data_IF_560905726613
#
_entry.id   IF_560905726613
#
_cell.length_a   1.000
_cell.length_b   1.000
_cell.length_c   1.000
_cell.angle_alpha   90.00
_cell.angle_beta   90.00
_cell.angle_gamma   90.00
#
_symmetry.space_group_name_H-M   'P 1'
#
loop_
_entity.id
_entity.type
_entity.pdbx_description
1 polymer ?
#
# COMPACT_ATOMS: atom_id res chain seq x y z
N UNK A 1 13.71 -10.55 1.06
CA UNK A 1 14.51 -10.38 0.37
C UNK A 1 13.82 -9.44 -0.59
N UNK A 2 15.00 -8.81 -1.35
CA UNK A 2 14.14 -7.82 -2.65
C UNK A 2 14.18 -8.56 -3.91
N UNK A 3 13.55 -8.03 -4.86
CA UNK A 3 13.23 -8.50 -6.23
C UNK A 3 13.29 -7.35 -6.95
N UNK A 4 14.26 -7.50 -8.34
CA UNK A 4 14.27 -6.79 -9.67
C UNK A 4 12.77 -7.05 -9.86
N UNK A 5 12.17 -5.30 -10.34
CA UNK A 5 10.80 -5.94 -10.96
C UNK A 5 10.92 -5.80 -12.33
N UNK A 6 12.38 -5.38 -12.76
CA UNK A 6 12.15 -5.73 -14.37
C UNK A 6 12.14 -7.12 -14.89
N UNK A 7 13.49 -7.92 -14.23
CA UNK A 7 14.06 -9.01 -14.32
C UNK A 7 13.43 -9.98 -13.51
N UNK A 8 12.37 -9.58 -12.70
CA UNK A 8 11.83 -11.13 -12.02
C UNK A 8 12.90 -11.90 -11.53
N UNK A 9 13.72 -11.51 -10.54
CA UNK A 9 15.18 -11.87 -9.95
C UNK A 9 15.26 -11.44 -8.87
N UNK A 10 15.16 -12.17 -7.28
CA UNK A 10 15.31 -11.79 -6.30
C UNK A 10 16.78 -11.90 -6.11
N UNK A 11 18.03 -10.82 -5.08
CA UNK A 11 18.60 -10.23 -4.95
C UNK A 11 19.95 -11.68 -4.39
N UNK A 12 19.11 -12.83 -4.41
CA UNK A 12 19.95 -14.21 -3.97
C UNK A 12 19.55 -15.02 -5.37
N UNK A 13 19.36 -14.09 -6.51
CA UNK A 13 19.84 -15.07 -8.31
C UNK A 13 18.02 -15.88 -8.37
N UNK A 14 17.11 -15.87 -7.68
CA UNK A 14 16.41 -16.88 -7.77
C UNK A 14 15.37 -16.34 -8.35
N UNK A 15 14.48 -17.14 -9.29
CA UNK A 15 13.32 -16.76 -10.32
C UNK A 15 12.50 -16.92 -9.68
N UNK A 16 11.82 -15.34 -9.35
CA UNK A 16 10.73 -14.98 -8.47
C UNK A 16 9.54 -15.53 -9.01
N UNK A 17 9.25 -15.68 -10.09
CA UNK A 17 8.26 -16.45 -10.59
C UNK A 17 8.16 -17.76 -10.14
N UNK A 18 9.14 -18.38 -9.48
CA UNK A 18 8.72 -19.79 -9.41
C UNK A 18 8.27 -19.53 -7.90
N UNK A 19 8.20 -18.50 -7.02
CA UNK A 19 7.82 -18.41 -5.51
C UNK A 19 6.41 -17.92 -5.97
N UNK A 20 6.15 -16.52 -6.93
CA UNK A 20 4.32 -16.56 -6.90
C UNK A 20 5.06 -16.26 -8.84
N UNK A 21 4.16 -16.85 -9.43
CA UNK A 21 3.79 -17.13 -11.24
C UNK A 21 3.41 -15.99 -11.67
N UNK A 22 2.39 -14.91 -11.32
CA UNK A 22 2.26 -13.70 -11.90
C UNK A 22 3.42 -12.61 -11.61
N UNK A 23 4.55 -12.73 -10.60
CA UNK A 23 5.62 -12.35 -10.89
C UNK A 23 5.01 -10.64 -9.76
N UNK A 24 4.29 -10.67 -9.05
CA UNK A 24 3.96 -9.58 -8.26
C UNK A 24 3.95 -9.82 -7.18
N UNK A 25 4.68 -8.51 -6.75
CA UNK A 25 5.67 -8.10 -5.21
C UNK A 25 4.17 -7.55 -4.24
N UNK A 26 4.15 -7.74 -3.33
CA UNK A 26 5.09 -8.40 -2.40
C UNK A 26 4.62 -10.02 -2.03
N UNK A 27 5.15 -11.13 -1.53
CA UNK A 27 4.61 -12.66 -1.80
C UNK A 27 5.56 -12.67 0.25
N UNK A 28 4.51 -13.49 0.73
CA UNK A 28 5.09 -14.04 2.27
C UNK A 28 4.81 -15.30 2.04
N UNK A 29 6.52 -16.05 1.86
CA UNK A 29 6.64 -17.28 2.42
C UNK A 29 6.62 -18.20 3.79
N UNK A 30 6.01 -19.11 4.04
CA UNK A 30 6.30 -19.74 5.19
C UNK A 30 6.88 -20.56 5.98
N UNK A 31 6.88 -20.58 7.11
CA UNK A 31 8.02 -21.63 7.55
C UNK A 31 7.83 -22.73 6.51
N UNK A 32 6.29 -23.69 6.68
CA UNK A 32 5.99 -25.01 6.15
C UNK A 32 6.29 -24.67 4.53
N UNK A 33 6.30 -23.70 4.17
CA UNK A 33 6.70 -23.66 2.66
C UNK A 33 5.44 -23.04 1.37
N UNK A 34 4.26 -22.85 2.53
CA UNK A 34 3.30 -21.78 1.60
C UNK A 34 3.43 -20.48 1.54
N UNK A 35 3.18 -20.32 0.08
CA UNK A 35 2.84 -18.90 -0.51
C UNK A 35 1.54 -18.20 -0.06
N UNK A 36 1.42 -16.96 0.56
CA UNK A 36 0.54 -15.76 0.76
C UNK A 36 0.63 -14.93 -0.41
N UNK A 37 0.17 -14.44 -1.55
CA UNK A 37 0.30 -13.29 -2.29
C UNK A 37 -0.91 -12.49 -1.70
N UNK A 38 -0.94 -11.35 -2.91
CA UNK A 38 -1.62 -10.06 -2.51
C UNK A 38 -1.56 -9.16 -1.24
N UNK A 39 -1.09 -8.23 -1.21
CA UNK A 39 -0.96 -7.28 0.15
C UNK A 39 -1.52 -7.20 1.02
N UNK A 40 -2.76 -7.02 0.39
CA UNK A 40 -4.01 -6.84 1.07
C UNK A 40 -4.13 -8.28 2.36
N UNK A 41 -4.04 -9.46 1.75
CA UNK A 41 -4.16 -10.34 2.37
C UNK A 41 -3.14 -10.94 3.45
N UNK A 42 -1.81 -10.63 3.32
CA UNK A 42 -0.38 -10.53 3.85
C UNK A 42 -0.30 -9.78 5.05
N UNK A 43 -1.07 -7.70 4.98
CA UNK A 43 -1.01 -7.70 5.83
C UNK A 43 -1.89 -7.45 7.13
N UNK A 44 -3.61 -8.47 6.57
CA UNK A 44 -4.30 -8.80 7.46
C UNK A 44 -3.40 -9.87 8.38
N UNK A 45 -3.31 -11.23 8.18
CA UNK A 45 -2.40 -12.50 8.03
C UNK A 45 -1.58 -12.32 9.17
N UNK A 46 -0.25 -10.77 8.97
CA UNK A 46 0.33 -10.66 9.90
C UNK A 46 -0.07 -9.92 11.33
N UNK A 47 -1.10 -8.86 10.92
CA UNK A 47 -1.82 -8.21 12.46
C UNK A 47 -2.33 -9.21 13.33
N UNK A 48 -2.88 -10.20 12.45
CA UNK A 48 -3.84 -11.39 13.44
C UNK A 48 -3.12 -12.36 13.87
N UNK A 49 -1.27 -12.48 13.53
CA UNK A 49 -0.06 -13.03 14.22
C UNK A 49 0.18 -12.21 15.57
N UNK A 50 -0.20 -10.95 15.68
CA UNK A 50 -0.05 -9.86 16.77
C UNK A 50 -0.88 -9.34 17.32
N UNK A 51 -1.98 -9.98 17.72
CA UNK A 51 -3.09 -9.59 17.83
C UNK A 51 -3.10 -8.15 19.17
N UNK A 52 -2.27 -8.40 20.03
CA UNK A 52 -1.78 -7.64 20.99
C UNK A 52 -1.10 -6.00 20.08
N UNK A 53 -1.05 -5.86 19.07
CA UNK A 53 -0.45 -5.37 18.43
C UNK A 53 -1.62 -3.75 17.74
N UNK A 54 -2.96 -4.87 18.30
CA UNK A 54 -4.19 -3.82 17.31
C UNK A 54 -3.88 -2.90 16.34
N UNK A 55 -3.08 -3.92 15.32
CA UNK A 55 -3.22 -3.52 13.92
C UNK A 55 -4.69 -3.93 12.81
N UNK A 56 -5.54 -4.45 13.51
CA UNK A 56 -6.32 -4.64 12.38
C UNK A 56 -7.54 -4.86 13.90
N UNK A 57 -8.64 -4.65 13.94
CA UNK A 57 -9.76 -5.49 14.50
C UNK A 57 -10.14 -6.79 14.65
N UNK A 58 -10.66 -7.03 15.23
CA UNK A 58 -11.14 -8.76 15.50
C UNK A 58 -11.63 -9.48 14.52
N UNK A 59 -11.18 -10.56 13.67
CA UNK A 59 -12.19 -11.11 12.94
C UNK A 59 -13.48 -11.51 13.12
N UNK A 60 -14.33 -11.17 12.18
CA UNK A 60 -15.77 -11.39 12.62
C UNK A 60 -16.65 -9.87 12.80
N UNK A 61 -15.91 -9.12 13.08
CA UNK A 61 -16.26 -7.76 13.98
C UNK A 61 -16.43 -7.08 12.21
N UNK A 62 -17.57 -5.72 12.24
CA UNK A 62 -18.03 -4.92 11.48
C UNK A 62 -16.59 -3.99 11.43
N UNK A 63 -15.86 -3.38 11.96
CA UNK A 63 -15.05 -2.78 11.81
C UNK A 63 -13.61 -3.44 11.27
N UNK A 64 -13.61 -4.97 11.58
CA UNK A 64 -12.50 -5.64 10.35
C UNK A 64 -13.17 -5.80 9.00
N UNK A 65 -14.35 -5.45 8.84
CA UNK A 65 -15.28 -5.24 7.10
C UNK A 65 -14.71 -4.10 6.59
N UNK A 66 -14.82 -3.23 7.29
CA UNK A 66 -14.47 -1.48 7.07
C UNK A 66 -12.82 -1.67 7.17
N UNK A 67 -12.40 -2.29 7.68
CA UNK A 67 -10.85 -2.47 7.31
C UNK A 67 -10.61 -2.89 5.91
N UNK A 68 -11.27 -4.23 5.61
CA UNK A 68 -11.58 -4.98 4.39
C UNK A 68 -12.05 -3.95 2.93
N UNK A 69 -13.18 -3.16 3.50
CA UNK A 69 -13.46 -2.40 2.63
C UNK A 69 -12.19 -0.98 2.40
N UNK A 70 -11.36 -0.19 3.23
CA UNK A 70 -10.12 0.00 3.04
C UNK A 70 -8.95 -0.36 2.25
N UNK A 71 -9.15 -1.72 2.44
CA UNK A 71 -7.89 -2.24 1.98
C UNK A 71 -8.08 -3.02 0.58
N UNK A 72 -9.68 -3.02 0.18
CA UNK A 72 -10.04 -3.21 -1.31
C UNK A 72 -10.16 -1.53 -1.97
N UNK A 73 -10.20 -1.00 -1.51
CA UNK A 73 -10.79 0.68 -2.11
C UNK A 73 -9.09 1.07 -2.84
N UNK A 74 -7.99 0.61 -1.70
CA UNK A 74 -6.70 1.17 -1.99
C UNK A 74 -5.87 0.00 -2.55
N UNK A 75 -6.36 -1.23 -2.78
CA UNK A 75 -6.15 -2.01 -3.61
C UNK A 75 -6.32 -1.59 -5.28
N UNK A 76 -7.72 -1.38 -5.74
CA UNK A 76 -8.54 -1.50 -6.89
C UNK A 76 -8.55 0.03 -7.38
N UNK A 77 -8.66 1.26 -6.55
CA UNK A 77 -8.86 2.45 -7.20
C UNK A 77 -7.53 3.27 -7.00
N UNK A 78 -6.86 3.05 -5.91
CA UNK A 78 -5.55 3.82 -6.16
C UNK A 78 -4.30 3.29 -6.75
N UNK A 79 -4.04 1.79 -5.77
CA UNK A 79 -2.69 0.83 -6.30
C UNK A 79 -3.17 0.99 -7.98
N UNK A 80 -3.65 0.52 -8.69
CA UNK A 80 -3.85 -0.15 -10.05
C UNK A 80 -3.70 1.51 -10.53
N UNK A 81 -4.18 2.24 -10.44
CA UNK A 81 -4.38 3.49 -11.28
C UNK A 81 -2.66 4.45 -10.71
N UNK A 82 -2.09 4.11 -9.58
CA UNK A 82 -0.62 4.44 -9.92
C UNK A 82 0.13 3.63 -10.68
N UNK A 83 -0.01 1.96 -10.50
CA UNK A 83 0.64 1.36 -11.00
C UNK A 83 0.72 1.24 -12.99
N UNK A 84 -0.49 1.88 -13.20
CA UNK A 84 -0.53 2.67 -14.55
C UNK A 84 0.54 3.58 -15.12
N UNK A 85 0.28 4.29 -14.11
CA UNK A 85 1.30 5.94 -14.30
C UNK A 85 2.75 4.95 -14.60
N UNK A 86 2.72 3.94 -13.51
CA UNK A 86 4.67 3.69 -13.51
C UNK A 86 4.75 2.87 -15.00
N UNK A 87 3.50 1.72 -15.05
CA UNK A 87 4.08 1.23 -16.25
C UNK A 87 4.29 1.97 -18.09
N UNK A 88 5.72 1.53 -18.37
CA UNK A 88 5.89 1.92 -19.73
C UNK A 88 4.74 1.28 -20.97
N UNK A 89 4.32 0.14 -20.69
CA UNK A 89 3.51 -0.34 -21.65
C UNK A 89 1.97 0.84 -21.80
N UNK A 90 1.45 0.98 -20.67
CA UNK A 90 0.66 1.97 -20.86
C UNK A 90 0.97 3.47 -22.15
N UNK A 91 0.18 3.52 -23.07
CA UNK A 91 0.27 4.52 -24.16
C UNK A 91 0.19 5.73 -23.53
N UNK A 92 1.41 6.91 -23.58
CA UNK A 92 1.56 8.19 -23.07
C UNK A 92 0.32 9.07 -23.02
N UNK A 93 -0.59 9.03 -24.15
CA UNK A 93 -1.64 9.62 -24.43
C UNK A 93 -3.04 9.10 -23.30
N UNK A 94 -2.80 7.64 -22.72
CA UNK A 94 -3.76 7.33 -21.84
C UNK A 94 -3.16 8.26 -20.47
N UNK A 95 -2.00 8.19 -20.19
CA UNK A 95 -1.85 8.66 -18.61
C UNK A 95 -2.45 9.88 -18.20
N UNK A 96 -2.93 10.61 -18.89
CA UNK A 96 -3.92 12.22 -18.33
C UNK A 96 -4.64 12.09 -17.84
N UNK A 97 -5.59 11.10 -18.90
CA UNK A 97 -7.09 10.45 -17.91
C UNK A 97 -7.05 9.69 -17.05
N UNK A 98 -5.66 8.71 -17.00
CA UNK A 98 -5.54 7.67 -15.45
C UNK A 98 -5.16 8.98 -14.46
N UNK A 99 -4.41 9.95 -14.84
CA UNK A 99 -3.88 10.93 -13.82
C UNK A 99 -5.29 11.29 -13.29
N UNK A 100 -6.21 12.14 -14.03
CA UNK A 100 -7.64 12.73 -13.94
C UNK A 100 -8.81 11.59 -12.84
N UNK A 101 -8.54 10.63 -13.10
CA UNK A 101 -9.29 9.45 -12.37
C UNK A 101 -8.57 9.38 -11.08
N UNK A 102 -7.45 9.12 -10.97
CA UNK A 102 -6.76 9.26 -9.83
C UNK A 102 -7.19 10.47 -8.80
N UNK A 103 -6.70 11.28 -9.51
CA UNK A 103 -6.78 12.67 -8.76
C UNK A 103 -8.66 12.93 -8.19
N UNK A 104 -9.38 12.28 -8.93
CA UNK A 104 -10.86 11.95 -8.26
C UNK A 104 -10.80 11.16 -6.83
N UNK A 105 -10.49 9.78 -7.08
CA UNK A 105 -10.09 9.28 -5.64
C UNK A 105 -9.03 9.66 -5.08
N UNK A 106 -7.92 10.47 -4.99
CA UNK A 106 -7.57 11.76 -3.99
C UNK A 106 -8.54 12.29 -3.07
N UNK A 107 -9.10 12.94 -3.96
CA UNK A 107 -10.03 13.42 -3.41
C UNK A 107 -10.92 13.32 -2.27
N UNK A 108 -11.36 11.91 -3.17
CA UNK A 108 -12.33 11.14 -2.44
C UNK A 108 -11.60 10.44 -0.90
N UNK A 109 -9.98 9.66 -1.08
CA UNK A 109 -9.92 9.56 0.13
C UNK A 109 -9.19 10.55 1.17
N UNK A 110 -9.16 11.83 0.86
CA UNK A 110 -9.18 12.46 1.73
C UNK A 110 -10.50 12.84 2.58
N UNK A 111 -11.49 12.97 1.87
CA UNK A 111 -13.00 13.11 2.54
C UNK A 111 -13.38 11.79 3.17
N UNK A 112 -12.36 10.36 2.92
CA UNK A 112 -12.90 9.31 3.84
C UNK A 112 -11.88 9.41 5.19
N UNK A 113 -10.93 10.18 5.15
CA UNK A 113 -9.66 10.04 5.98
C UNK A 113 -10.36 11.52 7.35
N UNK A 114 -11.22 12.35 6.58
CA UNK A 114 -12.05 13.45 7.34
C UNK A 114 -10.87 13.84 8.18
N UNK A 115 -11.49 13.92 9.41
CA UNK A 115 -10.72 14.69 10.92
C UNK A 115 -10.00 13.70 11.70
N UNK A 116 -9.84 12.25 10.87
CA UNK A 116 -9.41 10.96 11.93
C UNK A 116 -7.87 11.42 11.88
N UNK A 117 -7.23 10.91 12.57
CA UNK A 117 -5.97 10.65 12.89
C UNK A 117 -5.32 9.69 12.09
N UNK A 118 -6.09 8.42 12.04
CA UNK A 118 -5.52 7.44 11.02
C UNK A 118 -6.92 6.69 10.38
N UNK A 119 -6.91 6.20 8.78
CA UNK A 119 -7.50 5.64 8.32
C UNK A 119 -8.95 5.14 8.94
N UNK A 120 -8.73 4.32 9.74
CA UNK A 120 -9.84 3.55 10.71
C UNK A 120 -10.40 4.65 12.09
N UNK A 121 -8.97 5.66 12.39
CA UNK A 121 -9.76 6.29 13.52
C UNK A 121 -8.83 7.03 13.85
N UNK A 122 -9.00 6.19 15.52
CA UNK A 122 -7.65 6.91 16.96
C UNK A 122 -6.56 6.05 16.73
N UNK A 123 -6.67 4.46 15.87
CA UNK A 123 -5.48 4.09 16.37
C UNK A 123 -4.59 3.41 14.88
N UNK A 124 -3.54 3.41 14.88
CA UNK A 124 -2.75 2.80 13.51
C UNK A 124 -2.75 1.71 13.05
N UNK A 125 -3.48 1.39 11.69
CA UNK A 125 -3.84 -0.21 11.08
C UNK A 125 -3.09 -0.54 10.27
N UNK A 126 -2.81 -1.46 9.57
CA UNK A 126 -2.62 -2.02 8.45
C UNK A 126 -3.28 -1.21 7.15
N UNK A 127 -4.29 -1.04 7.36
CA UNK A 127 -4.70 -0.06 6.41
C UNK A 127 -3.58 1.12 6.21
N UNK A 128 -3.20 2.17 7.70
CA UNK A 128 -2.79 3.57 7.01
C UNK A 128 -1.32 3.17 6.45
N UNK A 129 -0.86 1.86 6.65
CA UNK A 129 0.59 1.53 6.76
C UNK A 129 0.45 1.26 5.06
N UNK A 130 -0.57 0.82 4.69
CA UNK A 130 -0.49 0.16 2.71
C UNK A 130 -1.00 1.63 2.47
N UNK A 131 -2.03 2.62 2.91
CA UNK A 131 -2.06 3.84 2.53
C UNK A 131 -1.43 4.93 2.37
N UNK A 132 -0.45 5.01 3.32
CA UNK A 132 0.97 5.59 3.59
C UNK A 132 2.10 5.02 2.07
N UNK A 133 2.21 4.09 1.94
CA UNK A 133 2.77 3.43 0.57
C UNK A 133 2.51 3.54 -0.52
N UNK A 134 1.24 3.70 -0.90
CA UNK A 134 0.71 4.08 -1.89
C UNK A 134 0.63 5.55 -2.93
N UNK A 135 0.42 6.18 -1.66
CA UNK A 135 0.05 7.64 -1.85
C UNK A 135 1.85 8.25 -2.30
N UNK A 136 2.90 7.86 -1.26
CA UNK A 136 3.99 8.14 -1.22
C UNK A 136 4.18 7.93 -2.70
N UNK A 137 4.20 7.17 -3.44
CA UNK A 137 4.15 6.78 -4.86
C UNK A 137 4.26 8.24 -6.11
N UNK A 138 3.06 9.06 -5.52
CA UNK A 138 2.97 10.04 -6.08
C UNK A 138 3.64 11.30 -6.36
N UNK A 139 4.95 11.32 -5.63
CA UNK A 139 6.70 11.50 -5.97
C UNK A 139 7.29 11.06 -7.15
N UNK A 140 7.02 9.95 -7.37
CA UNK A 140 8.01 8.66 -8.63
C UNK A 140 6.86 9.29 -9.57
N UNK A 141 5.87 9.45 -10.08
CA UNK A 141 5.17 9.78 -10.97
C UNK A 141 4.19 11.30 -11.57
N UNK A 142 4.78 12.10 -10.17
CA UNK A 142 4.32 13.65 -10.78
C UNK A 142 2.80 14.19 -9.93
N UNK A 143 2.74 12.72 -9.14
CA UNK A 143 1.15 13.35 -8.91
C UNK A 143 1.49 14.21 -7.74
N UNK A 144 0.52 15.18 -7.79
CA UNK A 144 0.58 16.59 -6.75
C UNK A 144 -0.11 16.15 -5.76
N UNK A 145 0.02 16.23 -4.48
CA UNK A 145 -0.58 16.50 -3.39
C UNK A 145 -1.32 17.23 -3.08
N UNK A 146 -0.75 18.56 -3.25
CA UNK A 146 -0.66 19.81 -2.83
C UNK A 146 -2.10 20.55 -2.67
N UNK A 147 -3.30 19.88 -3.65
CA UNK A 147 -4.77 20.14 -3.58
C UNK A 147 -5.45 19.47 -2.68
N UNK A 148 -5.13 18.68 -1.77
CA UNK A 148 -5.45 17.75 -0.65
C UNK A 148 -4.30 17.86 0.49
N UNK A 149 -4.38 18.81 1.43
CA UNK A 149 -3.90 18.95 2.66
C UNK A 149 -3.84 18.31 3.88
N UNK A 150 -5.42 18.00 4.10
CA UNK A 150 -5.87 16.42 4.28
C UNK A 150 -4.51 15.27 4.13
N UNK A 151 -4.44 15.05 3.32
CA UNK A 151 -3.43 14.29 2.72
C UNK A 151 -1.92 13.89 3.12
N UNK A 152 -1.51 15.39 2.58
CA UNK A 152 -0.16 15.71 2.99
C UNK A 152 0.24 15.70 4.70
N UNK A 153 -0.89 15.93 5.13
CA UNK A 153 -0.99 16.11 6.93
C UNK A 153 -0.76 14.64 7.59
N UNK A 154 -1.65 13.78 6.98
CA UNK A 154 -1.76 12.20 6.91
C UNK A 154 -0.27 11.78 7.03
N UNK A 155 0.14 11.84 5.54
CA UNK A 155 1.47 11.22 5.17
C UNK A 155 2.70 12.01 6.41
N UNK A 156 2.71 12.75 6.13
CA UNK A 156 3.71 13.59 7.49
C UNK A 156 3.86 12.66 8.38
N UNK A 157 2.32 13.00 8.97
CA UNK A 157 1.99 11.88 10.55
C UNK A 157 2.10 10.14 10.57
N UNK A 158 2.09 9.25 9.49
CA UNK A 158 2.64 8.99 9.45
C UNK A 158 4.30 8.50 9.14
N UNK A 159 4.84 9.09 8.10
CA UNK A 159 6.66 9.55 8.14
C UNK A 159 7.11 9.30 9.73
N UNK A 160 6.27 10.17 10.72
CA UNK A 160 7.13 10.45 12.38
C UNK A 160 6.77 9.22 13.01
N UNK A 161 6.00 8.35 12.78
CA UNK A 161 6.02 6.99 13.33
C UNK A 161 7.46 6.42 13.48
N UNK A 162 8.11 6.10 14.47
CA UNK A 162 9.58 5.43 14.77
C UNK A 162 9.19 3.92 13.63
N UNK A 163 8.44 3.09 14.05
CA UNK A 163 8.53 1.84 13.01
C UNK A 163 8.61 1.92 11.77
N UNK A 164 7.75 3.36 11.05
CA UNK A 164 8.05 3.32 9.96
C UNK A 164 9.23 4.16 9.12
N UNK A 165 9.99 4.98 10.33
CA UNK A 165 11.42 5.65 9.71
C UNK A 165 12.29 4.51 9.67
N UNK A 166 12.16 3.65 10.59
CA UNK A 166 12.91 2.28 10.70
C UNK A 166 13.14 1.61 9.46
N UNK A 167 11.78 1.45 8.83
CA UNK A 167 11.65 0.75 7.82
C UNK A 167 12.06 1.62 6.62
N UNK A 168 11.62 2.78 6.13
CA UNK A 168 12.03 3.88 5.45
C UNK A 168 14.10 3.76 4.98
N UNK A 169 13.86 3.87 6.74
CA UNK A 169 15.58 3.72 6.57
C UNK A 169 16.37 2.68 5.98
N UNK A 170 15.76 1.13 6.26
CA UNK A 170 15.86 -0.32 5.73
C UNK A 170 15.58 -0.50 4.15
N UNK A 171 14.91 0.21 3.92
CA UNK A 171 14.49 0.10 2.34
C UNK A 171 15.29 1.18 1.82
N UNK A 172 16.20 1.91 2.14
CA UNK A 172 17.09 2.92 1.77
C UNK A 172 16.13 3.87 0.86
N UNK A 173 14.78 4.40 1.33
CA UNK A 173 13.95 5.48 1.11
C UNK A 173 14.31 7.22 1.75
N UNK A 174 15.04 7.01 3.11
CA UNK A 174 15.70 8.23 3.80
C UNK A 174 17.08 7.69 4.38
#
# INVERSE_FOLDING_TARGET
>A
EKVDLGTKVTETGVDYKTVNPVGSVPALQMDDGQVLTEGPAIVQYLADRVPEKCLAPAAGSLERYRLMEWLNFISTELHKSFGALFSPVFPQDAKPVIKAQLESRLAHTEQMLGDKVWAMGNDFSVVDAYLFTVLGWGAYVNVDLSPWPGLQGYLNRVAERPAVRATLSAEGLI
#
